data_IF_039098674416
#
_entry.id   IF_039098674416
#
_cell.length_a   1.000
_cell.length_b   1.000
_cell.length_c   1.000
_cell.angle_alpha   90.00
_cell.angle_beta   90.00
_cell.angle_gamma   90.00
#
_symmetry.space_group_name_H-M   'P 1'
#
loop_
_entity.id
_entity.type
_entity.pdbx_description
1 polymer ?
#
# COMPACT_ATOMS: atom_id res chain seq x y z
N UNK A 1 -17.40 10.39 -28.36
CA UNK A 1 -17.88 9.11 -27.61
C UNK A 1 -18.82 9.23 -26.56
N UNK A 2 -20.01 9.16 -26.49
CA UNK A 2 -21.07 9.68 -25.44
C UNK A 2 -22.14 8.75 -25.33
N UNK A 3 -22.78 7.65 -25.82
CA UNK A 3 -23.37 6.25 -25.84
C UNK A 3 -22.46 5.45 -24.41
N UNK A 4 -23.29 5.37 -23.12
CA UNK A 4 -22.90 4.67 -22.29
C UNK A 4 -22.67 3.32 -22.32
N UNK A 5 -23.27 2.62 -23.47
CA UNK A 5 -23.73 1.18 -23.70
C UNK A 5 -22.64 0.81 -24.62
N UNK A 6 -22.33 1.97 -25.62
CA UNK A 6 -20.99 1.97 -26.41
C UNK A 6 -19.73 2.17 -25.66
N UNK A 7 -19.60 2.61 -25.13
CA UNK A 7 -18.16 2.24 -23.72
C UNK A 7 -18.23 1.28 -23.30
N UNK A 8 -19.32 0.73 -22.63
CA UNK A 8 -19.36 -0.69 -21.96
C UNK A 8 -18.95 -1.58 -22.57
N UNK A 9 -19.28 -1.82 -23.97
CA UNK A 9 -18.97 -2.66 -25.03
C UNK A 9 -17.72 -2.34 -25.47
N UNK A 10 -16.97 -1.61 -25.91
CA UNK A 10 -15.77 -1.20 -25.97
C UNK A 10 -14.24 -1.85 -25.20
N UNK A 11 -14.55 -1.46 -23.64
CA UNK A 11 -14.31 -1.58 -22.28
C UNK A 11 -14.35 -3.28 -22.36
N UNK A 12 -15.52 -4.10 -23.16
CA UNK A 12 -15.30 -5.70 -22.52
C UNK A 12 -15.16 -5.88 -23.25
N UNK A 13 -14.63 -5.50 -24.79
CA UNK A 13 -14.03 -6.06 -25.86
C UNK A 13 -12.67 -6.17 -25.94
N UNK A 14 -12.31 -4.70 -25.11
CA UNK A 14 -10.89 -4.37 -25.07
C UNK A 14 -10.26 -5.38 -23.80
N UNK A 15 -10.85 -5.39 -22.84
CA UNK A 15 -10.43 -6.31 -21.56
C UNK A 15 -10.63 -7.85 -22.20
N UNK A 16 -11.59 -8.67 -22.72
CA UNK A 16 -11.48 -9.85 -23.46
C UNK A 16 -10.53 -10.24 -24.29
N UNK A 17 -10.12 -9.22 -25.51
CA UNK A 17 -8.56 -8.98 -26.16
C UNK A 17 -7.49 -8.83 -25.81
N UNK A 18 -7.42 -8.49 -24.41
CA UNK A 18 -5.96 -8.10 -23.62
C UNK A 18 -5.60 -9.51 -23.07
N UNK A 19 -7.20 -9.78 -22.08
CA UNK A 19 -6.79 -11.39 -21.52
C UNK A 19 -6.77 -12.66 -22.35
N UNK A 20 -7.16 -12.60 -23.92
CA UNK A 20 -6.58 -13.45 -24.69
C UNK A 20 -5.23 -13.39 -25.36
N UNK A 21 -4.60 -12.26 -25.53
CA UNK A 21 -4.05 -11.65 -25.29
C UNK A 21 -2.66 -12.68 -24.55
N UNK A 22 -2.74 -12.29 -23.05
CA UNK A 22 -1.84 -12.47 -22.07
C UNK A 22 -2.33 -14.20 -22.24
N UNK A 23 -3.28 -15.19 -22.05
CA UNK A 23 -3.53 -16.45 -22.47
C UNK A 23 -2.54 -16.80 -23.04
N UNK A 24 -2.57 -16.24 -24.66
CA UNK A 24 -1.87 -17.21 -25.57
C UNK A 24 -0.39 -16.25 -25.57
N UNK A 25 0.18 -15.63 -24.62
CA UNK A 25 1.65 -15.22 -24.71
C UNK A 25 1.90 -16.35 -23.28
N UNK A 26 1.06 -16.42 -22.15
CA UNK A 26 1.95 -17.91 -21.30
C UNK A 26 1.51 -19.53 -21.73
N UNK A 27 0.33 -19.40 -22.54
CA UNK A 27 0.39 -20.77 -23.03
C UNK A 27 0.28 -22.07 -21.97
N UNK A 28 0.88 -23.02 -22.24
CA UNK A 28 0.52 -24.15 -21.08
C UNK A 28 1.40 -23.94 -20.36
N UNK A 29 2.94 -22.95 -20.18
CA UNK A 29 3.77 -22.73 -19.59
C UNK A 29 3.53 -22.92 -18.24
N UNK A 30 4.24 -23.01 -16.70
CA UNK A 30 4.07 -22.43 -15.61
C UNK A 30 3.57 -21.28 -14.82
N UNK A 31 3.29 -20.74 -14.06
CA UNK A 31 2.93 -19.45 -13.90
C UNK A 31 3.47 -19.20 -11.94
N UNK A 32 3.31 -18.01 -11.79
CA UNK A 32 3.40 -17.52 -10.21
C UNK A 32 2.36 -16.28 -10.24
N UNK A 33 1.49 -16.46 -8.93
CA UNK A 33 0.36 -15.36 -8.63
C UNK A 33 1.13 -14.29 -7.94
N UNK A 34 1.03 -13.38 -8.08
CA UNK A 34 0.61 -12.37 -7.20
C UNK A 34 -0.74 -11.71 -6.66
N UNK A 35 -0.85 -11.33 -5.92
CA UNK A 35 -1.65 -10.88 -5.07
C UNK A 35 -2.01 -9.94 -3.95
N UNK A 36 -2.72 -9.16 -3.93
CA UNK A 36 -2.72 -7.59 -2.68
C UNK A 36 -3.91 -7.47 -2.75
N UNK A 37 -4.63 -7.81 -1.53
CA UNK A 37 -5.87 -7.00 -0.83
C UNK A 37 -6.56 -6.04 -0.73
N UNK A 38 -7.54 -5.53 -1.02
CA UNK A 38 -7.79 -3.97 -0.82
C UNK A 38 -9.20 -3.91 -0.79
N UNK A 39 -9.97 -2.75 0.03
CA UNK A 39 -10.72 -2.11 0.05
C UNK A 39 -11.66 -1.39 -0.76
N UNK A 40 -12.51 -1.26 -1.77
CA UNK A 40 -13.05 -0.40 -2.81
C UNK A 40 -14.25 1.13 -1.83
N UNK A 41 -14.63 1.88 -2.61
CA UNK A 41 -15.50 2.59 -1.69
C UNK A 41 -16.48 2.30 -1.48
N UNK A 42 -17.16 0.95 -1.87
CA UNK A 42 -18.10 0.65 -0.94
C UNK A 42 -17.91 -0.37 0.44
N UNK A 43 -17.13 -0.20 0.51
CA UNK A 43 -16.37 -0.83 1.94
C UNK A 43 -16.63 -2.54 1.57
N UNK A 44 -16.16 -2.56 -0.13
CA UNK A 44 -16.22 -4.39 -0.29
C UNK A 44 -14.66 -4.93 -0.52
N UNK A 45 -14.59 -6.23 0.11
CA UNK A 45 -13.48 -6.54 -0.12
C UNK A 45 -12.81 -6.92 -1.74
N UNK A 46 -11.70 -6.43 -2.09
CA UNK A 46 -11.11 -6.83 -2.99
C UNK A 46 -10.01 -7.75 -3.58
N UNK A 47 -9.33 -8.46 -4.25
CA UNK A 47 -8.13 -8.94 -4.79
C UNK A 47 -8.03 -8.79 -5.45
N UNK A 48 -6.58 -7.85 -6.49
CA UNK A 48 -6.14 -8.00 -7.23
C UNK A 48 -4.97 -9.25 -7.23
N UNK A 49 -5.55 -9.94 -8.79
CA UNK A 49 -4.37 -10.91 -9.35
C UNK A 49 -3.71 -10.75 -10.34
N UNK A 50 -2.43 -10.86 -10.00
CA UNK A 50 -1.18 -10.75 -11.24
C UNK A 50 -0.74 -12.22 -11.74
N UNK A 51 -0.26 -12.20 -12.93
CA UNK A 51 0.23 -13.41 -13.56
C UNK A 51 1.51 -13.07 -13.27
N UNK A 52 3.00 -13.64 -12.86
CA UNK A 52 4.24 -13.70 -13.36
C UNK A 52 4.71 -14.63 -13.94
N UNK A 53 5.08 -14.63 -14.95
CA UNK A 53 5.68 -15.95 -16.18
C UNK A 53 6.73 -15.42 -16.67
N UNK A 54 7.52 -16.75 -17.35
CA UNK A 54 8.24 -16.13 -18.24
C UNK A 54 7.49 -16.54 -19.68
N UNK A 55 7.76 -15.34 -20.24
CA UNK A 55 6.99 -16.25 -21.67
C UNK A 55 8.39 -16.35 -22.66
N UNK A 56 8.12 -17.04 -24.21
CA UNK A 56 8.36 -17.81 -25.04
C UNK A 56 9.48 -17.24 -25.44
N UNK A 57 9.99 -15.99 -25.23
CA UNK A 57 11.42 -15.30 -25.56
C UNK A 57 12.35 -15.21 -24.22
N UNK A 58 12.23 -16.00 -23.03
CA UNK A 58 12.75 -16.25 -21.97
C UNK A 58 13.07 -15.22 -21.00
N UNK A 59 11.56 -14.50 -21.20
CA UNK A 59 12.00 -12.65 -20.10
C UNK A 59 10.66 -12.80 -19.45
N UNK A 60 10.91 -12.77 -18.32
CA UNK A 60 9.79 -12.03 -16.78
C UNK A 60 8.73 -11.45 -17.48
N UNK A 61 7.81 -11.88 -17.11
CA UNK A 61 6.24 -10.87 -17.65
C UNK A 61 5.44 -10.70 -16.47
N UNK A 62 4.96 -9.76 -16.23
CA UNK A 62 4.06 -9.41 -15.26
C UNK A 62 2.71 -8.80 -15.85
N UNK A 63 1.44 -9.75 -15.87
CA UNK A 63 0.65 -9.54 -16.23
C UNK A 63 -0.94 -9.47 -15.52
N UNK A 64 -1.53 -8.40 -15.20
CA UNK A 64 -2.94 -8.10 -14.44
C UNK A 64 -3.53 -8.78 -15.18
N UNK A 65 -4.06 -10.02 -14.01
CA UNK A 65 -5.33 -11.17 -14.72
C UNK A 65 -6.83 -10.55 -14.07
N UNK A 66 -7.02 -9.88 -13.30
CA UNK A 66 -8.35 -9.34 -13.05
C UNK A 66 -8.22 -8.82 -11.16
N UNK A 67 -9.57 -8.24 -10.91
CA UNK A 67 -9.74 -8.76 -9.80
C UNK A 67 -11.04 -9.58 -9.53
N UNK A 68 -10.67 -10.34 -8.40
CA UNK A 68 -11.45 -10.89 -7.44
C UNK A 68 -12.52 -10.24 -6.19
N UNK A 69 -13.40 -10.32 -6.88
CA UNK A 69 -14.74 -10.07 -5.82
C UNK A 69 -14.34 -11.61 -4.62
N UNK A 70 -14.14 -10.44 -3.55
CA UNK A 70 -13.81 -11.17 -2.35
C UNK A 70 -15.29 -10.98 -1.31
N UNK A 71 -15.91 -12.61 -0.89
CA UNK A 71 -17.20 -12.29 -0.01
C UNK A 71 -16.54 -12.01 1.39
N UNK A 72 -15.23 -12.53 1.79
CA UNK A 72 -14.80 -12.30 3.35
C UNK A 72 -13.57 -12.51 2.98
N UNK A 73 -12.69 -11.85 4.05
CA UNK A 73 -11.22 -12.28 4.13
C UNK A 73 -10.58 -13.18 4.54
N UNK A 74 -11.69 -14.18 4.86
CA UNK A 74 -11.35 -15.60 5.56
C UNK A 74 -10.43 -16.39 3.71
N UNK A 75 -9.11 -16.95 4.44
CA UNK A 75 -8.71 -18.02 3.46
C UNK A 75 -9.47 -18.81 2.16
N UNK A 76 -9.97 -19.35 2.80
CA UNK A 76 -10.46 -20.29 1.59
C UNK A 76 -11.34 -19.82 0.66
N UNK A 77 -11.89 -18.55 1.29
CA UNK A 77 -12.66 -17.33 0.19
C UNK A 77 -11.72 -16.65 -0.74
N UNK A 78 -10.59 -16.56 -0.09
CA UNK A 78 -9.24 -15.98 -1.01
C UNK A 78 -9.60 -16.86 -2.17
N UNK A 79 -9.02 -17.92 -2.03
CA UNK A 79 -8.04 -19.48 -2.39
C UNK A 79 -9.96 -19.35 -3.72
N UNK A 80 -11.15 -19.57 -2.87
CA UNK A 80 -12.30 -19.73 -3.94
C UNK A 80 -12.13 -18.63 -4.95
N UNK A 81 -11.89 -17.64 -4.44
CA UNK A 81 -12.26 -16.13 -5.57
C UNK A 81 -10.90 -16.13 -6.34
N UNK A 82 -9.25 -16.65 -6.20
CA UNK A 82 -8.48 -16.74 -6.95
C UNK A 82 -8.57 -18.01 -7.78
N UNK A 83 -9.20 -19.05 -7.52
CA UNK A 83 -9.70 -20.03 -8.29
C UNK A 83 -10.81 -20.05 -9.35
N UNK A 84 -11.58 -18.92 -9.03
CA UNK A 84 -12.99 -18.96 -10.15
C UNK A 84 -12.49 -17.60 -10.70
N UNK A 85 -11.38 -16.68 -10.61
CA UNK A 85 -10.90 -16.12 -11.84
C UNK A 85 -9.85 -16.45 -12.67
N UNK A 86 -8.83 -17.91 -11.97
CA UNK A 86 -8.51 -18.22 -12.79
C UNK A 86 -9.34 -19.40 -13.52
N UNK A 87 -9.84 -20.16 -13.27
CA UNK A 87 -10.89 -21.06 -14.19
C UNK A 87 -11.69 -20.44 -15.42
N UNK A 88 -12.07 -18.71 -15.07
CA UNK A 88 -12.69 -18.14 -15.82
C UNK A 88 -11.88 -17.53 -17.41
N UNK A 89 -10.33 -17.43 -16.61
CA UNK A 89 -9.40 -17.84 -17.85
C UNK A 89 -8.87 -18.80 -18.94
N UNK A 90 -9.71 -20.44 -18.32
CA UNK A 90 -9.00 -21.30 -18.41
C UNK A 90 -7.66 -21.80 -18.07
N UNK A 91 -7.02 -21.34 -17.01
CA UNK A 91 -6.19 -21.89 -16.39
C UNK A 91 -6.70 -22.66 -14.79
N UNK A 92 -5.69 -23.74 -14.42
CA UNK A 92 -5.57 -24.79 -13.35
C UNK A 92 -4.74 -24.25 -12.19
N UNK A 93 -5.38 -24.36 -10.86
CA UNK A 93 -4.30 -24.11 -9.82
C UNK A 93 -3.33 -25.04 -9.77
N UNK A 94 -2.90 -26.43 -10.37
CA UNK A 94 -1.72 -27.43 -10.54
C UNK A 94 -0.54 -26.35 -11.37
N UNK A 95 -0.68 -25.52 -12.39
CA UNK A 95 0.02 -24.90 -12.87
C UNK A 95 0.72 -23.57 -12.14
N UNK A 96 0.45 -23.41 -10.67
CA UNK A 96 0.92 -22.49 -9.96
C UNK A 96 2.26 -23.11 -9.22
N UNK A 97 3.59 -22.06 -9.26
CA UNK A 97 4.59 -22.34 -9.01
C UNK A 97 5.28 -21.38 -8.42
N UNK A 98 4.76 -20.26 -8.46
CA UNK A 98 4.81 -19.72 -6.76
C UNK A 98 4.10 -18.75 -6.34
N UNK A 99 3.79 -18.20 -5.17
CA UNK A 99 2.79 -17.17 -4.69
C UNK A 99 3.20 -16.24 -3.70
N UNK A 100 3.10 -14.76 -4.63
CA UNK A 100 3.37 -13.69 -3.52
C UNK A 100 2.29 -13.05 -2.84
N UNK A 101 2.31 -12.59 -1.83
CA UNK A 101 1.43 -11.69 -0.98
C UNK A 101 1.92 -11.32 0.45
N UNK A 102 0.93 -10.40 1.01
CA UNK A 102 1.36 -10.09 2.18
C UNK A 102 1.21 -11.02 2.95
N UNK A 103 1.65 -10.84 4.70
CA UNK A 103 2.11 -11.51 5.64
C UNK A 103 0.83 -11.93 6.23
N UNK A 104 -0.91 -11.22 6.15
CA UNK A 104 -1.24 -11.14 6.76
C UNK A 104 -1.89 -12.65 7.24
N UNK A 105 -2.70 -12.99 8.48
CA UNK A 105 -2.85 -14.51 9.03
C UNK A 105 -3.72 -15.16 7.64
N UNK A 106 -4.85 -14.83 7.59
CA UNK A 106 -5.25 -15.43 6.42
C UNK A 106 -4.59 -15.79 5.32
N UNK A 107 -3.14 -14.94 5.10
CA UNK A 107 -2.83 -15.46 3.65
C UNK A 107 -1.28 -16.34 4.28
N UNK A 108 -0.96 -16.23 4.82
CA UNK A 108 0.50 -16.68 5.40
C UNK A 108 0.09 -17.63 6.44
N UNK A 109 -0.80 -18.52 7.00
CA UNK A 109 -0.75 -19.08 8.05
C UNK A 109 -0.70 -20.21 7.85
N UNK A 110 -0.33 -21.51 8.23
CA UNK A 110 0.53 -22.72 7.93
C UNK A 110 -0.43 -23.45 8.26
N UNK A 111 -1.90 -23.54 8.77
CA UNK A 111 -2.53 -24.79 8.92
C UNK A 111 -4.12 -24.23 7.70
N UNK A 112 -4.57 -22.88 7.90
CA UNK A 112 -5.76 -22.62 7.54
C UNK A 112 -5.95 -21.22 6.45
N UNK A 113 -3.88 -20.81 6.32
CA UNK A 113 -3.66 -19.63 5.73
C UNK A 113 -3.64 -20.10 3.74
N UNK A 114 -4.60 -18.86 3.59
CA UNK A 114 -4.05 -19.26 1.70
C UNK A 114 -2.87 -19.77 1.17
N UNK A 115 -2.17 -19.83 1.53
CA UNK A 115 -0.52 -20.36 1.62
C UNK A 115 -0.49 -21.68 1.81
N UNK A 116 -1.11 -22.17 2.83
CA UNK A 116 -1.47 -23.57 2.89
C UNK A 116 -2.39 -24.15 2.47
N UNK A 117 -3.24 -23.52 1.89
CA UNK A 117 -4.12 -23.73 1.32
C UNK A 117 -4.08 -24.22 -0.19
N UNK A 118 -3.09 -23.15 -0.74
CA UNK A 118 -3.14 -23.35 -2.52
C UNK A 118 -1.45 -24.53 -2.35
N UNK A 119 -0.39 -24.45 -1.35
CA UNK A 119 0.90 -25.52 -1.42
C UNK A 119 0.16 -27.13 -1.21
N UNK A 120 -1.39 -27.21 -0.75
CA UNK A 120 -1.50 -28.98 -0.39
C UNK A 120 -2.35 -28.95 -2.41
N UNK A 121 -2.59 -28.00 -2.79
CA UNK A 121 -3.10 -28.70 -4.10
C UNK A 121 -1.97 -28.96 -5.44
N UNK A 122 -1.15 -27.62 -4.94
CA UNK A 122 -0.17 -27.24 -6.24
C UNK A 122 1.66 -27.42 -4.93
N UNK A 123 2.13 -28.61 -4.58
CA UNK A 123 3.08 -28.66 -3.88
C UNK A 123 4.70 -27.83 -3.79
N UNK A 124 4.69 -27.55 -5.31
CA UNK A 124 5.42 -26.71 -5.98
C UNK A 124 5.24 -25.35 -5.98
N UNK A 125 4.08 -24.99 -5.26
CA UNK A 125 3.89 -23.40 -5.10
C UNK A 125 4.38 -22.57 -4.34
N UNK A 126 5.62 -22.46 -4.33
CA UNK A 126 6.75 -21.58 -3.28
C UNK A 126 5.90 -20.11 -3.20
N UNK A 127 5.80 -19.83 -1.81
CA UNK A 127 5.30 -19.00 -0.58
C UNK A 127 5.96 -17.41 -0.77
N UNK A 128 6.42 -16.76 -1.66
CA UNK A 128 7.05 -15.35 -1.04
C UNK A 128 6.59 -14.44 -0.27
N UNK A 129 6.92 -13.96 0.98
CA UNK A 129 6.17 -13.27 1.86
C UNK A 129 6.85 -11.54 0.75
N UNK A 130 5.84 -10.67 0.36
CA UNK A 130 6.10 -9.43 -0.29
C UNK A 130 7.13 -8.66 0.81
N UNK A 131 8.73 -8.23 0.77
CA UNK A 131 9.28 -7.65 1.18
C UNK A 131 9.04 -6.16 1.11
N UNK A 132 8.69 -5.44 0.73
CA UNK A 132 7.81 -3.96 0.86
C UNK A 132 7.23 -4.23 1.85
N UNK A 133 6.22 -5.06 2.30
CA UNK A 133 5.02 -5.08 3.31
C UNK A 133 6.16 -5.40 4.94
N UNK A 134 7.54 -6.42 4.34
CA UNK A 134 8.19 -6.74 5.34
C UNK A 134 9.12 -6.30 5.88
N UNK A 135 9.64 -4.84 5.21
CA UNK A 135 10.17 -3.56 5.58
C UNK A 135 9.06 -2.41 6.06
N UNK A 136 8.21 -2.39 5.49
CA UNK A 136 7.14 -1.73 6.01
C UNK A 136 6.51 -2.08 7.52
N UNK A 137 6.56 -2.88 7.94
CA UNK A 137 6.08 -3.40 9.17
C UNK A 137 7.81 -3.41 10.42
N UNK A 138 8.90 -3.87 10.02
CA UNK A 138 10.18 -3.16 10.44
C UNK A 138 9.96 -1.77 10.84
N UNK A 139 9.74 -1.21 10.07
CA UNK A 139 9.87 0.11 10.08
C UNK A 139 9.05 0.48 11.28
N UNK A 140 7.35 0.09 11.39
CA UNK A 140 6.62 0.65 12.19
C UNK A 140 6.82 -0.20 13.62
N UNK A 141 7.70 -1.54 14.04
CA UNK A 141 7.88 -1.98 14.99
C UNK A 141 8.98 -0.89 15.83
N UNK A 142 10.05 -0.34 14.71
CA UNK A 142 11.27 0.09 15.25
C UNK A 142 10.98 1.79 16.08
N UNK A 143 9.76 2.40 14.71
CA UNK A 143 9.21 3.49 14.93
C UNK A 143 8.72 3.38 16.71
N UNK A 144 7.83 2.33 16.67
CA UNK A 144 6.93 2.25 18.38
C UNK A 144 7.82 2.50 19.49
N UNK A 145 9.02 1.08 18.79
CA UNK A 145 9.80 0.75 20.82
C UNK A 145 10.61 2.00 20.50
N UNK A 146 10.67 3.00 19.75
CA UNK A 146 11.61 4.37 20.21
C UNK A 146 10.88 5.62 21.15
N UNK A 147 11.12 5.55 22.34
CA UNK A 147 10.25 6.75 22.92
C UNK A 147 10.86 8.39 22.53
N UNK A 148 11.97 8.20 21.41
CA UNK A 148 12.02 9.50 21.22
C UNK A 148 11.42 9.76 19.52
N UNK A 149 11.57 8.49 19.07
CA UNK A 149 10.16 8.61 17.92
C UNK A 149 8.61 8.77 17.69
N UNK A 150 8.62 7.86 18.74
CA UNK A 150 6.64 8.23 18.52
C UNK A 150 6.35 9.53 18.84
N UNK A 151 6.91 10.40 19.69
CA UNK A 151 6.84 11.66 19.79
C UNK A 151 6.53 12.48 18.62
N UNK A 152 7.28 12.33 17.76
CA UNK A 152 7.71 12.81 16.42
C UNK A 152 6.27 12.36 15.27
N UNK A 153 5.70 11.38 15.59
CA UNK A 153 4.97 10.39 14.76
C UNK A 153 3.58 10.77 15.04
N UNK A 154 3.33 10.76 16.82
CA UNK A 154 2.14 11.80 17.55
C UNK A 154 2.17 13.23 16.41
N UNK A 155 2.75 14.03 16.76
CA UNK A 155 2.73 15.09 16.52
C UNK A 155 2.61 15.18 15.01
N UNK A 156 3.23 14.71 13.77
CA UNK A 156 2.79 14.48 12.70
C UNK A 156 1.20 14.35 12.43
N UNK A 157 0.49 13.27 13.01
CA UNK A 157 -0.67 12.65 12.94
C UNK A 157 -1.44 14.14 13.53
N UNK A 158 -1.13 14.60 14.86
CA UNK A 158 -1.94 15.44 15.33
C UNK A 158 -1.94 16.86 14.45
N UNK A 159 -1.05 17.16 14.04
CA UNK A 159 -0.94 18.13 13.05
C UNK A 159 -1.80 18.40 11.55
N UNK A 160 -1.87 17.07 11.35
CA UNK A 160 -2.61 16.76 9.88
C UNK A 160 -4.58 15.92 10.56
N UNK A 161 -4.36 15.92 11.18
CA UNK A 161 -5.73 15.77 11.87
C UNK A 161 -6.53 17.39 12.22
N UNK A 162 -6.16 18.14 12.64
CA UNK A 162 -6.28 19.27 13.53
C UNK A 162 -6.80 20.37 11.99
N UNK A 163 -5.79 20.03 10.79
CA UNK A 163 -6.26 20.81 9.09
C UNK A 163 -7.38 20.18 8.60
N UNK A 164 -8.48 20.24 9.11
CA UNK A 164 -9.66 20.56 8.27
C UNK A 164 -9.39 21.07 6.89
N UNK A 165 -8.48 20.57 5.78
CA UNK A 165 -8.13 20.83 4.22
C UNK A 165 -9.24 19.13 4.29
N UNK A 166 -10.18 19.81 3.61
CA UNK A 166 -10.42 18.67 2.25
C UNK A 166 -9.34 17.99 1.12
N UNK A 167 -8.78 17.21 1.69
CA UNK A 167 -7.91 16.53 0.86
C UNK A 167 -8.46 16.10 -1.23
N UNK A 168 -8.51 17.30 -1.56
CA UNK A 168 -9.07 17.33 -2.88
C UNK A 168 -7.86 16.21 -3.51
N UNK A 169 -8.46 15.19 -4.49
CA UNK A 169 -7.50 14.32 -4.95
C UNK A 169 -7.15 15.59 -5.99
N UNK A 170 -6.20 15.98 -6.43
CA UNK A 170 -5.62 16.72 -7.18
C UNK A 170 -3.76 16.74 -7.21
N UNK A 171 -3.19 17.53 -8.40
CA UNK A 171 -2.05 17.29 -9.07
C UNK A 171 -0.94 18.35 -7.73
N UNK A 172 -1.57 19.10 -6.77
CA UNK A 172 -0.75 20.54 -6.08
C UNK A 172 -0.05 19.77 -4.67
N UNK A 173 0.26 18.34 -4.59
CA UNK A 173 0.48 17.90 -3.33
C UNK A 173 2.23 17.64 -3.13
N UNK A 174 2.71 18.21 -4.39
CA UNK A 174 4.49 18.76 -3.73
C UNK A 174 4.71 19.72 -3.07
N UNK A 175 4.12 20.28 -2.21
CA UNK A 175 4.51 21.11 -1.26
C UNK A 175 3.80 21.06 -0.02
N UNK A 176 2.75 20.36 0.37
CA UNK A 176 1.88 20.07 1.40
C UNK A 176 2.49 19.34 1.98
N UNK A 177 2.06 19.24 3.22
CA UNK A 177 2.06 17.96 4.16
C UNK A 177 1.10 16.73 3.91
N UNK A 178 1.67 16.13 3.47
CA UNK A 178 0.93 15.10 3.05
C UNK A 178 0.09 14.32 4.70
N UNK A 179 -0.65 13.53 4.59
CA UNK A 179 -1.35 12.50 5.31
C UNK A 179 -0.74 11.42 5.46
N UNK A 180 0.10 11.35 6.05
CA UNK A 180 0.62 9.31 6.20
C UNK A 180 -0.48 8.96 6.50
N UNK A 181 -0.44 7.69 5.13
CA UNK A 181 -1.09 6.19 5.36
C UNK A 181 -0.43 5.41 6.30
N UNK A 182 -1.51 4.80 7.41
CA UNK A 182 -0.52 4.18 8.41
C UNK A 182 -0.39 2.60 7.60
N UNK A 183 -0.74 2.56 5.92
CA UNK A 183 -0.15 1.40 5.42
C UNK A 183 1.02 1.61 4.55
N UNK A 184 1.90 2.86 4.21
CA UNK A 184 2.28 3.59 3.53
C UNK A 184 3.79 4.47 4.07
N UNK A 185 5.15 4.03 4.15
CA UNK A 185 6.26 4.63 4.96
C UNK A 185 6.74 5.97 3.96
N UNK A 186 6.67 5.82 2.72
CA UNK A 186 7.22 6.58 1.77
C UNK A 186 6.33 7.97 1.82
N UNK A 187 4.67 8.32 2.46
CA UNK A 187 4.06 9.07 2.66
C UNK A 187 4.59 9.39 3.76
N UNK A 188 4.98 8.86 4.44
CA UNK A 188 5.59 9.33 6.08
C UNK A 188 6.80 10.30 5.69
N UNK A 189 7.61 9.31 4.69
CA UNK A 189 9.03 10.43 4.44
C UNK A 189 9.10 11.79 4.12
N UNK A 190 7.86 12.00 2.74
CA UNK A 190 7.34 12.88 1.80
C UNK A 190 6.42 14.07 3.02
N UNK A 191 6.45 13.26 3.85
CA UNK A 191 5.84 14.02 4.94
C UNK A 191 6.94 15.19 6.10
N UNK A 192 7.36 14.25 6.11
CA UNK A 192 8.36 14.56 7.46
C UNK A 192 9.75 15.77 6.31
N UNK A 193 9.90 15.36 5.25
CA UNK A 193 10.49 16.56 4.27
C UNK A 193 10.12 17.94 4.22
N UNK A 194 8.48 17.56 3.89
CA UNK A 194 7.60 18.86 3.95
C UNK A 194 7.17 19.38 4.96
N UNK A 195 7.64 18.59 6.29
CA UNK A 195 7.72 19.48 7.34
C UNK A 195 9.04 20.52 8.16
N UNK A 196 9.89 19.89 7.13
CA UNK A 196 11.29 20.44 7.59
C UNK A 196 11.51 22.11 6.43
N UNK A 197 10.68 21.49 5.19
CA UNK A 197 10.79 22.17 4.32
C UNK A 197 9.85 23.94 4.89
N UNK A 198 9.46 23.41 5.66
CA UNK A 198 7.54 24.54 5.72
C UNK A 198 7.77 24.85 7.88
N UNK A 199 9.06 24.28 8.25
CA UNK A 199 9.27 24.69 9.32
C UNK A 199 8.55 25.91 10.51
N UNK A 200 9.30 27.03 9.48
CA UNK A 200 9.08 28.60 9.67
C UNK A 200 7.09 28.62 9.48
N UNK A 201 6.75 28.05 8.34
CA UNK A 201 5.59 28.37 8.35
C UNK A 201 4.72 27.54 9.07
N UNK A 202 5.07 26.16 9.48
CA UNK A 202 4.64 25.74 10.74
C UNK A 202 4.28 26.27 11.69
N UNK A 203 5.65 26.28 12.41
CA UNK A 203 5.66 27.90 13.76
C UNK A 203 4.85 28.59 14.12
N UNK A 204 4.89 29.77 12.47
CA UNK A 204 4.11 30.63 12.54
C UNK A 204 2.67 30.42 12.63
N UNK A 205 1.85 29.21 12.11
CA UNK A 205 0.54 29.09 11.99
C UNK A 205 0.21 28.25 13.45
N UNK A 206 1.19 28.07 14.32
CA UNK A 206 0.75 27.56 15.24
C UNK A 206 0.87 28.66 16.66
N UNK A 207 1.68 29.50 16.36
CA UNK A 207 1.81 30.43 17.11
C UNK A 207 0.66 31.57 16.91
N UNK A 208 -0.38 31.57 16.00
CA UNK A 208 -0.93 32.18 15.51
C UNK A 208 -2.27 31.65 16.76
N UNK A 209 -2.45 30.29 16.19
CA UNK A 209 -3.74 29.25 17.18
C UNK A 209 -3.20 29.15 18.81
N UNK A 210 -1.92 29.79 19.13
CA UNK A 210 -1.74 29.66 20.40
C UNK A 210 -2.44 31.30 20.64
N UNK A 211 -2.74 32.28 20.16
CA UNK A 211 -3.16 33.25 20.75
C UNK A 211 -4.49 33.70 20.19
N UNK A 212 -5.26 32.71 19.81
CA UNK A 212 -6.38 32.41 19.42
C UNK A 212 -7.54 32.43 20.65
N UNK A 213 -8.52 33.71 20.79
CA UNK A 213 -9.00 33.73 22.16
C UNK A 213 -10.19 33.20 22.31
N UNK A 214 -10.80 32.29 21.12
CA UNK A 214 -12.17 31.72 21.16
C UNK A 214 -11.68 30.27 21.25
N UNK A 215 -10.55 29.55 20.92
CA UNK A 215 -10.67 27.75 20.80
C UNK A 215 -9.70 27.51 21.58
N UNK A 216 -10.17 27.17 22.71
CA UNK A 216 -9.40 26.97 24.36
C UNK A 216 -8.82 25.37 23.96
N UNK A 217 -9.61 24.12 23.15
CA UNK A 217 -8.35 23.44 23.37
C UNK A 217 -7.52 23.06 22.07
N UNK A 218 -7.35 24.28 20.93
CA UNK A 218 -7.00 24.58 19.94
C UNK A 218 -5.61 25.00 20.47
N UNK A 219 -5.57 25.87 21.27
CA UNK A 219 -4.66 26.29 22.06
C UNK A 219 -3.45 25.52 22.73
N UNK A 220 -4.23 25.15 23.89
CA UNK A 220 -3.71 23.84 24.22
C UNK A 220 -2.90 22.77 23.49
N UNK A 221 -3.33 22.27 22.46
CA UNK A 221 -2.54 21.94 21.67
C UNK A 221 -1.94 22.08 20.96
N UNK A 222 -1.88 23.44 20.33
CA UNK A 222 -0.75 24.68 19.54
C UNK A 222 0.35 25.19 20.45
N UNK A 223 0.18 25.30 21.92
CA UNK A 223 1.06 25.03 22.73
C UNK A 223 1.95 23.71 23.44
N UNK A 224 1.27 22.72 22.84
CA UNK A 224 1.84 21.18 23.52
C UNK A 224 2.83 21.36 21.98
N UNK A 225 2.16 21.16 20.89
CA UNK A 225 2.88 20.96 19.77
C UNK A 225 4.25 22.16 19.26
N UNK A 226 4.17 23.40 19.82
CA UNK A 226 5.08 24.38 19.85
C UNK A 226 6.48 24.05 20.75
N UNK A 227 6.02 23.82 21.87
CA UNK A 227 6.56 23.13 23.24
C UNK A 227 7.45 21.97 22.56
N UNK A 228 7.37 20.89 21.92
CA UNK A 228 7.82 19.95 21.04
C UNK A 228 8.65 20.44 20.05
N UNK A 229 8.32 20.95 19.04
CA UNK A 229 9.27 21.62 18.26
C UNK A 229 10.62 22.32 18.82
N UNK A 230 10.10 22.73 19.86
CA UNK A 230 11.57 23.82 19.81
C UNK A 230 12.54 22.98 20.70
N UNK A 231 12.38 21.56 21.14
CA UNK A 231 13.08 20.74 21.71
C UNK A 231 14.31 20.49 20.71
N UNK A 232 15.46 20.44 21.07
CA UNK A 232 16.50 19.65 20.24
C UNK A 232 16.01 18.40 19.90
N UNK A 233 15.79 17.71 20.77
CA UNK A 233 15.80 15.95 20.81
C UNK A 233 14.64 16.14 19.65
N UNK A 234 13.62 17.22 19.58
CA UNK A 234 12.55 16.91 18.33
C UNK A 234 13.17 17.25 16.68
N UNK A 235 14.13 18.26 17.04
CA UNK A 235 14.72 18.55 15.94
C UNK A 235 15.82 17.63 15.02
N UNK A 236 16.50 17.18 15.75
CA UNK A 236 17.50 15.58 15.61
C UNK A 236 16.79 14.31 15.33
N UNK A 237 15.48 14.25 16.22
CA UNK A 237 14.65 13.47 16.03
C UNK A 237 13.97 13.24 14.09
N UNK A 238 13.52 14.56 14.06
CA UNK A 238 13.04 14.59 12.79
C UNK A 238 13.95 14.33 11.71
N UNK A 239 15.38 14.58 11.67
CA UNK A 239 16.26 14.65 10.89
C UNK A 239 17.35 13.75 10.65
N UNK A 240 16.75 12.64 11.19
CA UNK A 240 17.31 10.86 11.86
C UNK A 240 16.39 10.33 11.24
N UNK A 241 15.01 10.46 11.88
CA UNK A 241 13.76 9.61 11.18
C UNK A 241 14.08 10.31 9.52
N UNK A 242 14.46 11.29 8.63
CA UNK A 242 14.03 11.82 7.78
C UNK A 242 15.41 10.59 6.67
N UNK A 243 16.38 10.79 7.47
CA UNK A 243 17.42 9.83 7.18
C UNK A 243 17.61 8.59 6.59
N UNK A 244 17.20 7.94 7.76
CA UNK A 244 16.64 6.48 7.67
C UNK A 244 14.95 6.42 6.94
N UNK A 245 13.97 6.99 6.79
CA UNK A 245 12.94 6.92 5.78
C UNK A 245 13.37 7.23 4.12
N UNK A 246 14.48 7.99 3.92
CA UNK A 246 15.10 8.57 2.52
C UNK A 246 15.48 6.94 2.04
N UNK A 247 16.30 6.29 2.69
CA UNK A 247 17.07 4.88 2.36
C UNK A 247 16.28 3.64 2.44
N UNK A 248 15.46 3.83 2.97
CA UNK A 248 14.19 3.10 3.05
C UNK A 248 12.75 2.93 2.33
N UNK A 249 12.76 4.06 1.73
CA UNK A 249 12.14 5.04 1.09
C UNK A 249 12.64 4.33 -0.83
N UNK A 250 14.16 4.48 -0.52
CA UNK A 250 14.70 4.02 -1.81
C UNK A 250 14.56 2.61 -1.92
N UNK A 251 14.48 1.81 -1.22
CA UNK A 251 14.27 0.11 -0.85
C UNK A 251 13.05 -0.36 -1.49
N UNK A 252 12.00 0.60 -0.82
CA UNK A 252 11.01 0.20 -0.85
C UNK A 252 10.36 0.34 -2.40
N UNK A 253 10.83 1.24 -2.77
CA UNK A 253 10.28 1.68 -4.52
C UNK A 253 11.01 0.77 -5.00
N UNK A 254 12.74 0.26 -4.89
CA UNK A 254 13.09 -0.95 -5.51
C UNK A 254 12.39 -2.34 -5.59
N UNK A 255 12.05 -2.29 -4.22
CA UNK A 255 11.28 -3.67 -4.23
C UNK A 255 10.00 -4.06 -4.89
N UNK A 256 9.44 -2.96 -5.10
CA UNK A 256 8.28 -2.85 -6.15
C UNK A 256 8.12 -2.56 -7.87
N UNK A 257 9.85 -2.15 -8.01
CA UNK A 257 9.71 -2.30 -9.58
C UNK A 257 9.55 -3.52 -10.05
N UNK A 258 9.18 -3.03 -11.34
CA UNK A 258 8.78 -4.37 -12.44
C UNK A 258 10.52 -5.24 -12.79
N UNK A 259 10.49 -6.38 -12.40
CA UNK A 259 11.50 -7.50 -13.23
C UNK A 259 11.62 -7.23 -14.09
#
# INVERSE_FOLDING_TARGET
MTSPSIQKDIIKIAALKTTKTIINDLGDELFSILADESRDISNKEKMIVILHYVNKYGSIVERFSGIAHVKTTTSISLKTSINDLLCKHGFTTSRIRGQGYDGARNMQGDIYGLKSLILRESPCAFYVHCFAHQLQLTLVAIAKAHLQVCPLFSFVRDTLENGEIISGKGLNQETSLKRPADTRWSSHYATLVNLILMYSSVTGVLEMLKEEVSAQDARAKANGLLFLMDKFDFALTLHFMKNVLDISNELSQSLQKKD
#
